data_IF_529982216263
#
_entry.id   IF_529982216263
#
_cell.length_a   1.000
_cell.length_b   1.000
_cell.length_c   1.000
_cell.angle_alpha   90.00
_cell.angle_beta   90.00
_cell.angle_gamma   90.00
#
_symmetry.space_group_name_H-M   'P 1'
#
loop_
_entity.id
_entity.type
_entity.pdbx_description
1 polymer ?
#
# COMPACT_ATOMS: atom_id res chain seq x y z
N UNK A 1 36.47 57.52 -38.62
CA UNK A 1 35.12 57.24 -39.17
C UNK A 1 34.45 56.63 -38.28
N UNK A 2 34.07 57.09 -37.89
CA UNK A 2 32.23 57.38 -36.98
C UNK A 2 31.88 55.93 -37.43
N UNK A 3 31.15 55.78 -36.40
CA UNK A 3 29.02 55.65 -35.73
C UNK A 3 28.44 54.54 -36.55
N UNK A 4 27.80 54.32 -35.40
CA UNK A 4 26.49 54.42 -34.70
C UNK A 4 26.01 53.22 -34.19
N UNK A 5 25.48 52.93 -33.21
CA UNK A 5 24.21 52.92 -32.04
C UNK A 5 23.31 51.90 -32.90
N UNK A 6 22.68 51.25 -32.49
CA UNK A 6 21.23 50.32 -32.19
C UNK A 6 21.06 49.29 -31.85
N UNK A 7 20.55 48.93 -30.78
CA UNK A 7 19.71 48.75 -30.26
C UNK A 7 18.49 47.78 -30.48
N UNK A 8 18.24 46.36 -29.80
CA UNK A 8 17.66 45.24 -30.51
C UNK A 8 17.35 44.25 -29.52
N UNK A 9 16.93 44.39 -28.33
CA UNK A 9 16.37 43.01 -27.34
C UNK A 9 15.14 42.23 -27.93
N UNK A 10 15.76 41.03 -28.49
CA UNK A 10 14.09 40.12 -28.54
C UNK A 10 14.44 39.14 -27.80
N UNK A 11 13.62 38.92 -26.92
CA UNK A 11 13.34 38.14 -26.09
C UNK A 11 13.62 37.21 -27.05
N UNK A 12 13.83 35.58 -26.35
CA UNK A 12 14.17 34.36 -26.51
C UNK A 12 12.90 33.87 -25.83
N UNK A 13 11.41 33.46 -26.08
CA UNK A 13 10.28 32.77 -25.75
C UNK A 13 10.89 31.52 -26.11
N UNK A 14 11.13 30.73 -24.64
CA UNK A 14 10.76 29.25 -24.22
C UNK A 14 9.29 28.90 -24.29
N UNK A 15 9.33 28.12 -25.75
CA UNK A 15 8.89 27.01 -26.04
C UNK A 15 8.68 25.88 -25.21
N UNK A 16 7.19 26.17 -24.12
CA UNK A 16 7.48 24.61 -23.28
C UNK A 16 6.29 23.93 -24.42
N UNK A 17 6.65 23.02 -24.75
CA UNK A 17 6.21 21.88 -25.79
C UNK A 17 5.82 20.27 -24.12
N UNK A 18 4.17 21.05 -24.14
CA UNK A 18 3.26 20.36 -23.87
C UNK A 18 3.18 18.56 -24.20
N UNK A 19 3.63 17.91 -23.84
CA UNK A 19 3.81 16.35 -24.35
C UNK A 19 2.43 16.36 -23.66
N UNK A 20 1.80 16.33 -25.21
CA UNK A 20 0.63 15.33 -25.02
C UNK A 20 0.38 13.40 -24.35
N UNK A 21 0.31 13.31 -23.35
CA UNK A 21 0.11 11.88 -23.16
C UNK A 21 -1.19 11.35 -23.66
N UNK A 22 -0.96 10.54 -24.63
CA UNK A 22 -2.02 9.98 -25.35
C UNK A 22 -2.92 8.92 -24.47
N UNK A 23 -4.07 8.93 -23.44
CA UNK A 23 -4.46 8.30 -23.04
C UNK A 23 -4.57 7.10 -24.13
N UNK A 24 -3.93 5.99 -23.89
CA UNK A 24 -4.06 4.33 -24.32
C UNK A 24 -5.50 3.71 -23.09
N UNK A 25 -6.64 3.96 -23.74
CA UNK A 25 -7.38 3.12 -22.55
C UNK A 25 -7.52 1.94 -22.66
N UNK A 26 -6.37 1.30 -22.27
CA UNK A 26 -6.15 -0.29 -22.04
C UNK A 26 -7.31 -0.60 -20.65
N UNK A 27 -8.24 -1.32 -20.40
CA UNK A 27 -9.22 -1.55 -19.85
C UNK A 27 -8.19 -2.41 -18.84
N UNK A 28 -7.65 -1.96 -17.75
CA UNK A 28 -6.65 -2.60 -16.84
C UNK A 28 -7.90 -3.24 -15.99
N UNK A 29 -7.95 -4.93 -16.08
CA UNK A 29 -9.03 -5.79 -14.85
C UNK A 29 -8.24 -5.45 -13.29
N UNK A 30 -7.84 -4.45 -13.12
CA UNK A 30 -7.48 -3.78 -11.83
C UNK A 30 -8.68 -3.96 -10.57
N UNK A 31 -8.36 -4.37 -9.34
CA UNK A 31 -9.56 -4.49 -8.71
C UNK A 31 -9.37 -3.14 -8.09
N UNK A 32 -10.63 -2.60 -8.15
CA UNK A 32 -11.31 -1.63 -7.31
C UNK A 32 -11.46 -1.35 -6.07
N UNK A 33 -11.29 0.09 -5.56
CA UNK A 33 -11.33 -0.45 -3.87
C UNK A 33 -12.49 0.08 -4.10
N UNK A 34 -12.95 -0.86 -2.96
CA UNK A 34 -14.64 -0.45 -2.11
C UNK A 34 -14.81 0.46 -1.30
N UNK A 35 -15.30 1.65 -1.76
CA UNK A 35 -15.79 2.56 -1.19
C UNK A 35 -16.34 2.99 0.40
N UNK A 36 -16.58 2.94 0.96
CA UNK A 36 -17.64 3.38 2.35
C UNK A 36 -18.68 4.17 1.79
N UNK A 37 -19.85 3.82 1.78
CA UNK A 37 -20.95 5.26 1.80
C UNK A 37 -20.51 5.77 2.61
N UNK A 38 -20.64 7.12 2.36
CA UNK A 38 -21.26 8.23 3.48
C UNK A 38 -22.67 8.05 4.01
N UNK A 39 -22.91 7.36 5.35
CA UNK A 39 -23.78 7.27 6.14
C UNK A 39 -24.31 8.49 6.85
N UNK A 40 -24.78 9.89 6.46
CA UNK A 40 -25.54 11.25 6.88
C UNK A 40 -26.40 10.76 8.29
N UNK A 41 -25.73 10.27 9.43
CA UNK A 41 -26.70 10.60 10.18
C UNK A 41 -26.16 10.94 11.74
N UNK A 42 -26.39 12.12 11.67
CA UNK A 42 -25.97 12.77 12.91
C UNK A 42 -27.04 12.58 13.95
N UNK A 43 -26.81 11.85 14.62
CA UNK A 43 -27.61 11.28 15.82
C UNK A 43 -26.63 11.52 16.89
N UNK A 44 -26.93 12.57 18.08
CA UNK A 44 -26.71 12.96 18.55
C UNK A 44 -27.07 12.32 20.27
N UNK A 45 -26.67 11.35 19.86
CA UNK A 45 -26.53 10.16 21.59
C UNK A 45 -24.90 10.19 21.61
N UNK A 46 -24.60 10.22 22.83
CA UNK A 46 -23.45 9.96 23.34
C UNK A 46 -23.01 8.82 22.94
N UNK A 47 -22.29 8.21 21.82
CA UNK A 47 -22.02 7.07 20.88
C UNK A 47 -20.55 7.16 21.79
N UNK A 48 -20.86 5.47 22.53
CA UNK A 48 -19.61 4.67 23.28
C UNK A 48 -19.43 3.84 21.77
N UNK A 49 -17.97 4.61 21.65
CA UNK A 49 -17.46 3.77 20.07
C UNK A 49 -16.99 2.06 20.82
N UNK A 50 -17.83 1.57 19.87
CA UNK A 50 -17.76 0.05 20.22
C UNK A 50 -16.62 -0.67 19.57
N UNK A 51 -14.92 0.11 20.14
CA UNK A 51 -14.06 -0.56 19.27
C UNK A 51 -14.06 -2.02 19.30
N UNK A 52 -14.82 -2.72 20.50
CA UNK A 52 -14.54 -4.69 19.52
C UNK A 52 -15.85 -4.33 18.15
N UNK A 53 -16.48 -3.77 17.87
CA UNK A 53 -17.28 -4.10 16.78
C UNK A 53 -16.58 -3.36 15.67
N UNK A 54 -15.88 -2.20 15.59
CA UNK A 54 -14.99 -1.71 14.73
C UNK A 54 -13.79 -2.99 14.13
N UNK A 55 -12.91 -3.43 15.18
CA UNK A 55 -11.76 -4.64 15.14
C UNK A 55 -12.44 -5.83 14.83
N UNK A 56 -13.56 -6.18 15.18
CA UNK A 56 -14.30 -7.43 14.26
C UNK A 56 -14.58 -7.45 13.26
N UNK A 57 -14.92 -6.50 12.52
CA UNK A 57 -15.13 -5.67 11.43
C UNK A 57 -14.17 -5.76 10.30
N UNK A 58 -12.99 -5.26 10.87
CA UNK A 58 -11.92 -4.99 10.09
C UNK A 58 -10.84 -5.90 10.48
N UNK A 59 -10.58 -6.71 11.14
CA UNK A 59 -10.00 -8.12 11.19
C UNK A 59 -9.44 -8.72 10.11
N UNK A 60 -10.93 -9.17 9.16
CA UNK A 60 -10.59 -10.54 8.30
C UNK A 60 -9.69 -9.68 7.11
N UNK A 61 -9.80 -8.23 7.56
CA UNK A 61 -8.91 -7.50 5.87
C UNK A 61 -7.26 -7.12 6.39
N UNK A 62 -7.08 -7.51 7.78
CA UNK A 62 -5.73 -7.17 7.91
C UNK A 62 -5.03 -8.68 7.72
N UNK A 63 -3.42 -8.65 7.56
CA UNK A 63 -2.50 -9.51 7.39
C UNK A 63 -1.74 -9.07 8.37
N UNK A 64 -1.19 -9.67 8.52
CA UNK A 64 0.71 -9.78 8.53
C UNK A 64 1.40 -10.21 7.69
N UNK A 65 2.42 -9.32 7.61
CA UNK A 65 3.35 -9.32 6.41
C UNK A 65 4.86 -9.66 7.19
N UNK A 66 5.39 -10.99 6.79
CA UNK A 66 6.84 -11.20 7.06
C UNK A 66 7.68 -11.28 6.01
N UNK A 67 8.52 -10.46 6.43
CA UNK A 67 10.02 -10.50 5.10
C UNK A 67 11.09 -11.42 5.59
N UNK A 68 11.82 -11.79 4.82
CA UNK A 68 13.30 -12.70 5.18
C UNK A 68 13.99 -11.51 4.31
N UNK A 69 15.44 -11.03 4.79
CA UNK A 69 16.09 -10.40 4.92
C UNK A 69 17.43 -11.10 4.62
N UNK A 70 18.30 -10.38 3.81
CA UNK A 70 19.84 -11.33 3.53
C UNK A 70 20.41 -10.18 3.80
N UNK A 71 21.66 -10.02 4.97
CA UNK A 71 22.65 -9.19 5.17
C UNK A 71 23.86 -9.73 4.78
N UNK A 72 25.06 -9.03 3.42
CA UNK A 72 25.96 -10.18 3.33
C UNK A 72 27.00 -8.95 4.02
N UNK A 73 27.87 -9.87 4.99
CA UNK A 73 29.06 -9.01 5.46
C UNK A 73 30.38 -9.43 5.18
N UNK A 74 31.60 -8.51 4.57
CA UNK A 74 32.29 -8.48 3.66
C UNK A 74 33.83 -8.35 4.62
N UNK A 75 34.20 -9.46 5.27
CA UNK A 75 35.74 -9.23 5.70
C UNK A 75 36.24 -9.25 4.68
N UNK A 76 37.53 -8.53 5.06
CA UNK A 76 38.74 -8.79 4.63
C UNK A 76 39.20 -10.15 3.83
N UNK A 77 39.31 -11.00 4.68
CA UNK A 77 39.53 -12.96 5.06
C UNK A 77 37.97 -13.68 4.86
N UNK A 78 36.96 -13.13 4.50
CA UNK A 78 35.87 -14.32 4.65
C UNK A 78 34.48 -12.70 4.27
N UNK A 79 33.56 -13.56 4.01
CA UNK A 79 32.56 -13.17 3.64
C UNK A 79 31.72 -13.99 4.18
N UNK A 80 30.09 -13.71 4.54
CA UNK A 80 29.08 -14.65 5.47
C UNK A 80 28.03 -13.68 5.13
N UNK A 81 26.82 -14.27 5.03
CA UNK A 81 25.70 -13.95 4.71
C UNK A 81 24.81 -14.39 6.33
N UNK A 82 24.12 -13.36 6.58
CA UNK A 82 23.29 -13.48 7.63
C UNK A 82 21.75 -13.59 7.21
N UNK A 83 20.58 -13.80 7.56
CA UNK A 83 19.01 -13.98 7.43
C UNK A 83 18.89 -13.35 8.54
N UNK A 84 18.17 -12.29 8.44
CA UNK A 84 17.07 -12.11 9.97
C UNK A 84 15.78 -11.88 8.95
N UNK A 85 14.59 -11.79 10.20
CA UNK A 85 13.33 -11.75 9.81
C UNK A 85 12.62 -10.06 10.25
N UNK A 86 11.78 -9.21 9.13
CA UNK A 86 11.01 -8.36 9.74
C UNK A 86 9.66 -8.92 10.10
N UNK A 87 8.71 -7.95 10.54
CA UNK A 87 7.22 -8.23 10.70
C UNK A 87 6.94 -7.33 10.49
N UNK A 88 5.31 -6.71 9.46
CA UNK A 88 4.51 -5.32 9.14
C UNK A 88 3.42 -6.09 9.03
N UNK A 89 2.41 -5.07 9.23
CA UNK A 89 1.38 -5.18 9.14
C UNK A 89 1.07 -5.18 7.00
N UNK A 90 -0.31 -6.01 7.06
CA UNK A 90 -1.07 -5.38 5.34
C UNK A 90 -2.58 -5.35 5.03
N UNK A 91 -3.21 -4.86 4.47
CA UNK A 91 -4.45 -4.34 4.33
C UNK A 91 -4.99 -4.80 3.18
N UNK A 92 -6.15 -6.36 2.72
CA UNK A 92 -6.60 -6.81 2.13
C UNK A 92 -6.88 -5.56 1.23
N UNK A 93 -6.61 -4.91 -0.19
CA UNK A 93 -7.54 -4.03 -0.50
C UNK A 93 -8.70 -4.36 -2.02
N UNK A 94 -8.02 -5.62 -2.34
CA UNK A 94 -8.76 -6.31 -3.63
C UNK A 94 -8.37 -7.19 -4.02
N UNK A 95 -9.05 -7.75 -5.15
CA UNK A 95 -8.95 -9.01 -5.84
C UNK A 95 -9.09 -9.42 -7.17
N UNK A 96 -8.31 -9.83 -8.02
CA UNK A 96 -9.03 -10.04 -9.18
C UNK A 96 -8.99 -11.74 -9.69
N UNK A 97 -9.04 -12.20 -10.98
CA UNK A 97 -8.90 -13.56 -10.96
C UNK A 97 -8.14 -14.25 -10.83
N UNK A 98 -7.05 -14.12 -10.21
CA UNK A 98 -5.71 -14.36 -10.56
C UNK A 98 -5.17 -14.03 -8.37
N UNK A 99 -4.93 -12.98 -8.04
CA UNK A 99 -4.42 -12.39 -7.19
C UNK A 99 -5.31 -11.33 -6.36
N UNK A 100 -4.52 -11.96 -4.89
CA UNK A 100 -5.13 -10.93 -4.12
C UNK A 100 -4.35 -9.66 -3.64
N UNK A 101 -4.60 -8.86 -3.32
CA UNK A 101 -3.96 -7.34 -3.41
C UNK A 101 -3.83 -6.66 -1.93
N UNK A 102 -2.48 -6.32 -1.59
CA UNK A 102 -2.65 -6.15 -0.02
C UNK A 102 -1.83 -4.65 -0.28
N UNK A 103 -2.03 -4.47 0.59
CA UNK A 103 -1.42 -2.87 0.72
C UNK A 103 -0.93 -2.50 1.86
N UNK A 104 0.23 -2.18 2.07
CA UNK A 104 1.48 -2.11 2.93
C UNK A 104 2.44 -1.09 2.57
N UNK A 105 3.19 -0.66 3.89
CA UNK A 105 4.30 0.07 3.80
C UNK A 105 5.72 -0.35 2.83
N UNK A 106 6.48 0.11 2.29
CA UNK A 106 7.42 -0.05 1.45
C UNK A 106 8.95 -0.23 2.22
N UNK A 107 8.95 0.28 3.16
CA UNK A 107 10.35 -0.40 4.25
C UNK A 107 9.85 -2.06 4.74
N UNK A 108 8.67 -2.05 5.05
CA UNK A 108 8.09 -3.63 4.85
C UNK A 108 8.86 -4.71 4.04
N UNK A 109 8.76 -4.34 2.85
CA UNK A 109 9.10 -5.15 1.65
C UNK A 109 10.20 -4.83 1.15
N UNK A 110 10.99 -3.42 1.53
CA UNK A 110 11.99 -3.34 0.85
C UNK A 110 13.11 -4.09 0.82
N UNK A 111 14.02 -4.50 0.26
CA UNK A 111 15.27 -5.62 0.30
C UNK A 111 15.22 -6.78 0.73
N UNK A 112 13.56 -7.46 0.97
CA UNK A 112 12.96 -8.54 1.07
C UNK A 112 13.58 -9.50 0.12
N UNK A 113 13.81 -10.65 0.28
CA UNK A 113 14.66 -11.88 -0.35
C UNK A 113 12.62 -12.80 -0.78
N UNK A 114 12.54 -12.94 0.30
CA UNK A 114 10.84 -13.45 0.36
C UNK A 114 10.12 -12.84 1.01
N UNK A 115 8.81 -12.73 0.81
CA UNK A 115 7.67 -12.60 1.49
C UNK A 115 6.36 -13.49 1.89
N UNK A 116 6.15 -13.24 3.15
CA UNK A 116 4.76 -14.44 3.43
C UNK A 116 3.91 -13.67 3.98
N UNK A 117 2.66 -13.89 3.84
CA UNK A 117 1.22 -13.15 4.53
C UNK A 117 0.74 -14.33 5.15
N UNK A 118 0.15 -13.85 6.78
CA UNK A 118 -0.28 -14.35 7.48
C UNK A 118 -1.82 -13.80 7.49
N UNK A 119 -2.56 -14.69 7.31
CA UNK A 119 -3.75 -14.37 7.34
C UNK A 119 -5.00 -14.08 8.38
N UNK A 120 -6.17 -13.76 8.62
CA UNK A 120 -6.95 -13.88 9.90
C UNK A 120 -6.94 -15.79 11.03
N UNK A 121 -7.15 -16.05 10.00
CA UNK A 121 -7.09 -17.95 10.53
C UNK A 121 -5.30 -18.51 10.34
N UNK A 122 -4.32 -17.41 10.92
CA UNK A 122 -3.14 -18.27 10.80
C UNK A 122 -2.73 -19.01 10.09
N UNK A 123 -3.33 -18.96 8.64
CA UNK A 123 -2.82 -19.49 7.40
C UNK A 123 -1.92 -18.61 6.64
N UNK A 124 -0.77 -19.20 6.10
CA UNK A 124 0.16 -18.36 5.51
C UNK A 124 0.55 -18.28 3.97
N UNK A 125 1.07 -17.43 3.46
CA UNK A 125 0.98 -17.75 1.84
C UNK A 125 1.88 -17.30 1.10
N UNK A 126 2.42 -17.61 0.19
CA UNK A 126 4.03 -16.72 -0.63
C UNK A 126 3.06 -15.22 -1.05
N UNK A 127 4.12 -14.21 -0.95
CA UNK A 127 3.74 -13.00 -1.56
C UNK A 127 4.57 -12.47 -2.24
N UNK A 128 4.91 -11.32 -3.18
CA UNK A 128 5.36 -10.76 -4.56
C UNK A 128 5.10 -9.11 -4.04
N UNK A 129 6.05 -8.46 -4.40
CA UNK A 129 5.87 -6.84 -4.41
C UNK A 129 5.82 -6.47 -6.11
N UNK A 130 4.10 -6.25 -6.27
CA UNK A 130 3.59 -5.57 -7.29
C UNK A 130 4.34 -4.26 -7.77
N UNK A 131 4.41 -3.45 -7.05
CA UNK A 131 4.81 -2.41 -6.89
C UNK A 131 4.81 -1.42 -5.69
N UNK A 132 5.63 0.05 -5.65
CA UNK A 132 5.56 0.40 -4.63
C UNK A 132 5.88 2.05 -4.78
N UNK A 133 5.81 3.15 -3.77
CA UNK A 133 6.09 4.76 -3.90
C UNK A 133 6.80 4.67 -2.42
N UNK A 134 8.54 4.97 -2.97
CA UNK A 134 9.45 5.39 -2.01
C UNK A 134 9.00 6.08 -0.90
N UNK A 135 9.02 7.32 -2.07
CA UNK A 135 8.45 8.30 -1.21
C UNK A 135 7.13 8.81 0.12
N UNK A 136 6.68 7.93 -0.29
CA UNK A 136 5.51 8.09 0.48
C UNK A 136 5.09 6.69 1.35
N UNK A 137 6.41 5.96 1.61
CA UNK A 137 6.13 4.29 2.22
C UNK A 137 4.63 3.48 1.87
N UNK A 138 4.55 3.31 0.72
CA UNK A 138 3.18 2.55 0.35
C UNK A 138 3.86 1.80 -0.61
N UNK A 139 3.60 0.36 -0.57
CA UNK A 139 3.53 -0.56 -1.61
C UNK A 139 2.53 -1.49 -1.29
N UNK A 140 2.14 -2.26 -2.58
CA UNK A 140 1.24 -3.30 -2.87
C UNK A 140 2.06 -4.54 -3.33
N UNK A 141 1.26 -5.47 -2.22
CA UNK A 141 2.25 -6.81 -2.57
C UNK A 141 0.88 -7.68 -3.16
N UNK A 142 1.71 -8.84 -3.81
CA UNK A 142 0.28 -10.13 -4.14
C UNK A 142 0.15 -11.17 -4.07
N UNK A 143 -0.60 -11.53 -3.60
CA UNK A 143 -0.73 -13.64 -3.26
C UNK A 143 -1.54 -13.82 -4.48
N UNK A 144 -1.17 -15.00 -4.91
CA UNK A 144 -1.86 -16.15 -5.71
C UNK A 144 -2.75 -16.64 -5.45
N UNK A 145 -3.80 -16.40 -5.61
CA UNK A 145 -5.29 -16.91 -4.95
C UNK A 145 -5.35 -18.32 -5.26
N UNK A 146 -4.76 -19.63 -6.11
CA UNK A 146 -4.04 -20.82 -6.01
C UNK A 146 -3.40 -20.83 -5.26
N UNK A 147 -2.86 -20.09 -4.35
CA UNK A 147 -1.76 -20.67 -2.99
C UNK A 147 -2.39 -20.29 -1.52
N UNK A 148 -4.04 -19.69 -1.74
CA UNK A 148 -4.56 -19.60 -0.72
C UNK A 148 -5.96 -20.39 -0.68
N UNK A 149 -6.28 -21.57 0.53
CA UNK A 149 -7.21 -22.51 0.62
C UNK A 149 -8.57 -21.59 0.62
N UNK A 150 -9.45 -22.59 0.47
CA UNK A 150 -10.66 -21.77 0.33
C UNK A 150 -11.42 -21.03 1.18
N UNK A 151 -11.16 -22.32 2.44
CA UNK A 151 -11.63 -21.92 3.87
C UNK A 151 -10.83 -20.42 4.55
N UNK A 152 -9.74 -20.05 4.00
CA UNK A 152 -8.91 -19.10 4.51
C UNK A 152 -9.74 -17.58 3.46
N UNK A 153 -9.63 -17.99 2.19
CA UNK A 153 -10.51 -17.01 0.89
C UNK A 153 -12.23 -16.70 1.53
N UNK A 154 -12.71 -17.60 2.55
CA UNK A 154 -13.89 -17.16 2.99
C UNK A 154 -14.12 -16.84 4.19
N UNK A 155 -12.44 -16.84 4.93
CA UNK A 155 -12.38 -16.13 6.01
C UNK A 155 -11.72 -14.36 6.23
N UNK A 156 -11.07 -13.92 4.82
CA UNK A 156 -11.05 -13.06 4.64
C UNK A 156 -12.11 -12.13 3.77
N UNK A 157 -11.79 -10.85 4.08
CA UNK A 157 -12.39 -9.67 3.19
C UNK A 157 -11.65 -8.22 2.71
N UNK A 158 -12.32 -8.06 1.75
CA UNK A 158 -11.33 -6.58 1.22
C UNK A 158 -12.19 -5.59 2.16
N UNK A 159 -11.06 -4.64 2.36
CA UNK A 159 -11.33 -3.07 3.19
C UNK A 159 -12.01 -2.14 2.54
N UNK A 160 -13.02 -1.67 3.44
CA UNK A 160 -13.17 -0.59 2.99
C UNK A 160 -12.87 0.94 3.37
N UNK A 161 -12.27 1.84 1.97
CA UNK A 161 -11.60 2.73 1.69
C UNK A 161 -12.52 3.54 2.42
N UNK A 162 -12.32 4.69 3.19
CA UNK A 162 -13.17 5.88 3.26
C UNK A 162 -12.20 7.17 2.47
N UNK A 163 -12.95 8.19 3.09
CA UNK A 163 -12.49 9.70 2.45
C UNK A 163 -11.83 10.53 3.58
N UNK A 164 -10.37 10.67 3.66
CA UNK A 164 -9.70 11.48 4.41
C UNK A 164 -10.55 13.02 4.87
N UNK A 165 -11.04 13.51 3.90
CA UNK A 165 -11.71 14.80 3.37
C UNK A 165 -12.89 14.95 4.03
N UNK A 166 -13.29 13.54 4.60
CA UNK A 166 -14.54 13.71 5.66
C UNK A 166 -14.13 13.45 6.81
N UNK A 167 -12.84 13.35 7.41
CA UNK A 167 -12.51 13.61 8.68
C UNK A 167 -12.31 14.84 8.93
N UNK A 168 -12.52 15.25 10.57
CA UNK A 168 -12.54 16.47 11.46
C UNK A 168 -11.63 16.26 12.73
N UNK A 169 -11.09 17.10 13.04
CA UNK A 169 -9.97 16.98 13.95
C UNK A 169 -10.99 16.35 15.28
N UNK A 170 -10.44 15.88 15.82
CA UNK A 170 -11.26 15.51 17.41
C UNK A 170 -12.35 13.64 16.88
N UNK A 171 -11.99 13.78 15.47
CA UNK A 171 -12.62 12.20 15.71
C UNK A 171 -12.10 11.26 15.95
N UNK A 172 -12.65 10.23 16.36
CA UNK A 172 -12.16 8.56 17.02
C UNK A 172 -11.55 8.38 16.43
N UNK A 173 -10.34 7.44 16.59
CA UNK A 173 -9.37 6.81 15.43
C UNK A 173 -9.04 5.29 16.00
N UNK A 174 -9.05 4.14 15.35
CA UNK A 174 -8.26 3.00 15.95
C UNK A 174 -7.29 2.83 15.18
N UNK A 175 -6.38 2.58 15.69
CA UNK A 175 -4.82 1.88 14.90
C UNK A 175 -4.94 0.44 14.94
N UNK A 176 -4.87 -0.27 14.33
CA UNK A 176 -4.72 -2.03 13.88
C UNK A 176 -3.82 -2.43 13.30
N UNK A 177 -2.89 -3.10 13.79
CA UNK A 177 -1.91 -3.68 13.16
C UNK A 177 -1.23 -4.96 13.91
N UNK A 178 -0.32 -5.63 13.14
CA UNK A 178 0.50 -6.72 13.25
C UNK A 178 1.81 -6.68 12.94
N UNK A 179 2.59 -5.07 13.60
CA UNK A 179 4.03 -5.10 13.62
C UNK A 179 4.77 -6.11 14.31
N UNK A 180 4.14 -6.76 15.30
CA UNK A 180 5.21 -8.09 16.19
C UNK A 180 5.15 -9.38 15.72
N UNK A 181 4.13 -9.60 15.12
CA UNK A 181 3.89 -10.86 14.29
C UNK A 181 3.17 -12.04 15.39
N UNK A 182 2.70 -11.51 16.57
CA UNK A 182 1.70 -12.25 17.37
C UNK A 182 0.69 -12.76 16.73
#
# INVERSE_FOLDING_TARGET
GTDKLAGGSTGSAATTTEAAVSEASTESNAPQLKQAASSDTANTNSTVYDVASVAKKVMPSIVSITGTYVTTYNNWFDSYQQESTGAGSGIIIGKDDKYLYIATNYHVVKDSKSLSVTFVDDKSADATVKGYVENNDVAVATVDLSDIDSDTLDAISEIQVGSSDDLSVGDPCVAIGNALGY
#
